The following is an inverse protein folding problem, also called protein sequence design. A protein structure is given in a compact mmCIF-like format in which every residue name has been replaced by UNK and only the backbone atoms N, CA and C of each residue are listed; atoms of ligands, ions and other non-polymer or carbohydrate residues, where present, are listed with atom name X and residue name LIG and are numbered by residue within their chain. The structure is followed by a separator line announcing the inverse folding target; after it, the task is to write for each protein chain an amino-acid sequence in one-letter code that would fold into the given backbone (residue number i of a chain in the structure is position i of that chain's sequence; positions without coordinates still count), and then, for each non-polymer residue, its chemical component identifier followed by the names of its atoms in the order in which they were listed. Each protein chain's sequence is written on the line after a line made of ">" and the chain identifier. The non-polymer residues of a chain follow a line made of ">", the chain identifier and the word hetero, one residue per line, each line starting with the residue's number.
data_IF_704627278347
#
_entry.id   IF_704627278347
#
_cell.length_a   1.000
_cell.length_b   1.000
_cell.length_c   1.000
_cell.angle_alpha   90.00
_cell.angle_beta   90.00
_cell.angle_gamma   90.00
#
_symmetry.space_group_name_H-M   'P 1'
#
loop_
_entity.id
_entity.type
_entity.pdbx_description
1 polymer ?
#
# COMPACT_ATOMS: atom_id res chain seq x y z
N UNK A 1 -5.10 4.34 8.24
CA UNK A 1 -4.41 5.12 6.84
C UNK A 1 -4.84 3.95 6.46
N UNK A 2 -6.13 2.91 6.10
CA UNK A 2 -6.34 2.15 5.11
C UNK A 2 -8.17 2.03 5.06
N UNK A 3 -8.65 2.97 5.87
CA UNK A 3 -10.05 2.98 5.62
C UNK A 3 -10.33 3.88 4.41
N UNK A 4 -11.33 3.73 3.78
CA UNK A 4 -12.58 2.37 4.37
C UNK A 4 -12.46 1.05 4.35
N UNK A 5 -11.42 0.82 3.59
CA UNK A 5 -11.28 -0.37 3.33
C UNK A 5 -11.09 -1.62 4.28
N UNK A 6 -10.08 -0.97 5.17
CA UNK A 6 -9.87 -1.25 6.68
C UNK A 6 -10.28 -0.12 8.20
N UNK A 7 -11.15 -0.73 9.01
CA UNK A 7 -11.26 0.41 10.15
C UNK A 7 -10.09 -0.09 10.75
N UNK A 8 -10.35 0.96 12.07
CA UNK A 8 -8.79 1.35 12.90
C UNK A 8 -9.18 0.32 13.85
N UNK A 9 -8.41 -0.27 14.51
CA UNK A 9 -8.52 -1.50 15.44
C UNK A 9 -8.97 -2.61 14.79
N UNK A 10 -8.81 -2.53 13.37
CA UNK A 10 -9.38 -4.05 13.23
C UNK A 10 -8.44 -5.20 13.19
N UNK A 11 -9.21 -6.30 13.81
CA UNK A 11 -8.20 -7.80 13.23
C UNK A 11 -8.42 -8.51 12.20
N UNK A 12 -6.96 -8.36 11.08
CA UNK A 12 -6.53 -9.26 9.80
C UNK A 12 -6.51 -10.68 10.05
N UNK A 13 -6.98 -11.26 8.71
CA UNK A 13 -5.96 -12.84 8.73
C UNK A 13 -5.75 -12.89 7.28
N UNK A 14 -4.39 -12.86 7.41
CA UNK A 14 -3.22 -12.55 6.51
C UNK A 14 -2.07 -13.86 6.10
N UNK A 15 -2.05 -13.68 5.08
CA UNK A 15 -1.65 -15.51 4.42
C UNK A 15 0.52 -14.24 4.17
N UNK A 16 1.11 -15.70 5.00
CA UNK A 16 2.77 -15.52 4.82
C UNK A 16 3.20 -15.28 2.70
N UNK A 17 3.45 -14.55 2.50
CA UNK A 17 4.02 -14.06 1.53
C UNK A 17 5.42 -15.33 1.29
N UNK A 18 5.22 -16.28 0.28
CA UNK A 18 6.68 -17.27 0.18
C UNK A 18 7.37 -16.82 -1.31
N UNK A 19 6.57 -16.47 -1.88
CA UNK A 19 7.40 -15.90 -3.56
C UNK A 19 6.56 -14.38 -3.67
N UNK A 20 7.54 -13.11 -3.84
CA UNK A 20 7.44 -11.90 -4.41
C UNK A 20 6.99 -12.04 -5.15
N UNK A 21 7.44 -12.92 -6.31
CA UNK A 21 6.85 -12.80 -7.37
C UNK A 21 5.14 -13.01 -8.00
N UNK A 22 4.25 -13.84 -7.01
CA UNK A 22 3.05 -13.67 -6.98
C UNK A 22 1.85 -12.51 -6.62
N UNK A 23 3.01 -11.32 -6.21
CA UNK A 23 2.47 -9.89 -5.86
C UNK A 23 1.67 -9.38 -6.65
N UNK A 24 0.68 -8.69 -6.89
CA UNK A 24 -0.08 -7.43 -7.83
C UNK A 24 -0.18 -6.33 -7.03
N UNK A 25 -0.67 -5.77 -7.96
CA UNK A 25 -0.87 -4.27 -7.58
C UNK A 25 -2.31 -4.53 -7.06
N UNK A 26 -2.42 -3.81 -6.32
CA UNK A 26 -3.58 -3.64 -5.64
C UNK A 26 -3.74 -4.46 -4.10
N UNK A 27 -2.82 -5.42 -3.85
CA UNK A 27 -2.96 -6.28 -2.71
C UNK A 27 -2.63 -5.95 -1.70
N UNK A 28 -2.86 -5.85 -0.51
CA UNK A 28 -3.07 -5.49 0.88
C UNK A 28 -1.67 -5.97 1.57
N UNK A 29 -0.57 -5.79 1.91
CA UNK A 29 0.29 -6.05 2.28
C UNK A 29 0.83 -5.47 3.80
N UNK A 30 1.59 -6.42 4.69
CA UNK A 30 1.51 -6.28 5.79
C UNK A 30 3.45 -6.36 5.26
N UNK A 31 3.95 -5.29 6.18
CA UNK A 31 5.56 -5.48 6.36
C UNK A 31 6.39 -4.77 7.27
N UNK A 32 7.51 -4.33 6.90
CA UNK A 32 8.54 -3.67 8.38
C UNK A 32 8.72 -3.12 7.86
N UNK A 33 8.26 -1.49 8.03
CA UNK A 33 8.96 -0.46 7.56
C UNK A 33 10.38 -0.18 7.72
N UNK A 34 11.27 0.41 6.37
CA UNK A 34 12.59 0.80 6.70
C UNK A 34 12.80 1.71 6.46
N UNK A 35 11.73 2.64 6.00
CA UNK A 35 12.35 4.36 6.43
C UNK A 35 12.93 5.13 7.72
N UNK A 36 13.94 5.43 8.18
CA UNK A 36 14.20 5.85 9.04
C UNK A 36 13.55 6.50 10.31
N UNK A 37 12.12 7.40 9.74
CA UNK A 37 11.29 7.96 10.83
C UNK A 37 10.25 6.69 11.37
N UNK A 38 10.27 5.71 10.87
CA UNK A 38 9.21 4.45 11.00
C UNK A 38 9.80 3.14 10.92
N UNK A 39 11.34 3.23 11.05
CA UNK A 39 12.37 1.61 11.28
C UNK A 39 11.64 1.35 12.03
N UNK A 40 11.35 -0.49 11.16
CA UNK A 40 10.85 -1.80 12.62
C UNK A 40 9.58 -1.39 12.94
N UNK A 41 8.62 -1.06 12.57
CA UNK A 41 6.96 -0.27 12.59
C UNK A 41 6.98 -1.68 11.39
N UNK A 42 5.75 -2.23 12.13
CA UNK A 42 4.96 -2.99 11.12
C UNK A 42 3.44 -2.37 10.93
N UNK A 43 3.67 -1.83 9.46
CA UNK A 43 2.63 -1.08 8.75
C UNK A 43 1.93 -1.86 7.67
N UNK A 44 0.54 -1.91 7.33
CA UNK A 44 -0.50 -2.27 6.41
C UNK A 44 -0.75 -1.55 5.64
N UNK A 45 -0.70 -1.57 4.17
CA UNK A 45 -0.31 -0.67 3.26
C UNK A 45 -1.35 -1.24 1.79
N UNK A 46 -1.36 -0.53 1.04
CA UNK A 46 -1.87 -1.07 -0.83
C UNK A 46 -0.60 -1.31 -1.12
N UNK A 47 -0.50 -2.30 -2.23
CA UNK A 47 0.58 -1.79 -3.02
C UNK A 47 0.40 -1.43 -4.44
N UNK A 48 1.34 -0.57 -4.17
CA UNK A 48 1.30 0.45 -5.42
C UNK A 48 1.77 -0.36 -7.06
N UNK A 49 3.19 0.05 -6.67
CA UNK A 49 3.91 0.06 -7.26
C UNK A 49 4.96 -1.35 -7.38
N UNK A 50 5.23 -1.98 -8.16
CA UNK A 50 5.93 -3.26 -8.35
C UNK A 50 7.23 -2.79 -9.13
N UNK A 51 8.53 -3.98 -8.32
CA UNK A 51 9.76 -3.65 -9.40
C UNK A 51 9.97 -3.10 -10.97
N UNK A 52 10.44 -1.72 -11.12
CA UNK A 52 10.19 -1.58 -12.13
C UNK A 52 9.16 -0.44 -12.81
N UNK A 53 8.45 -0.62 -12.19
CA UNK A 53 7.42 0.28 -12.59
C UNK A 53 7.79 1.71 -12.45
N UNK A 54 6.59 2.55 -13.27
CA UNK A 54 6.85 4.77 -13.11
C UNK A 54 5.78 4.55 -12.75
N UNK A 55 5.63 5.42 -11.75
CA UNK A 55 4.00 5.74 -10.98
C UNK A 55 4.27 7.22 -10.64
N UNK A 56 3.58 7.67 -11.47
CA UNK A 56 2.91 9.21 -11.52
C UNK A 56 1.53 9.63 -10.68
N UNK A 57 1.66 10.29 -9.74
CA UNK A 57 0.58 11.05 -8.92
C UNK A 57 0.16 12.72 -9.38
N UNK A 58 -0.84 12.94 -9.58
CA UNK A 58 -1.09 14.30 -10.54
C UNK A 58 -1.60 15.00 -9.08
N UNK A 59 -2.07 16.22 -9.86
CA UNK A 59 -2.53 17.48 -8.79
C UNK A 59 -3.94 16.91 -8.25
N UNK A 60 -4.90 15.86 -8.99
CA UNK A 60 -6.07 15.33 -8.44
C UNK A 60 -5.73 13.96 -7.69
N UNK A 61 -4.45 13.77 -7.47
CA UNK A 61 -4.66 12.33 -7.01
C UNK A 61 -4.45 11.23 -8.04
N UNK A 62 -4.66 11.72 -9.02
CA UNK A 62 -5.12 10.40 -9.71
C UNK A 62 -3.46 9.80 -9.86
N UNK A 63 -3.44 8.15 -10.07
CA UNK A 63 -2.44 7.72 -10.19
C UNK A 63 -2.25 7.21 -11.51
N UNK A 64 -1.11 7.07 -12.05
CA UNK A 64 -1.31 6.91 -13.23
C UNK A 64 -0.04 5.84 -13.12
N UNK A 65 0.08 4.35 -14.05
CA UNK A 65 1.42 3.67 -13.82
C UNK A 65 1.74 3.06 -15.14
N UNK A 66 2.77 3.46 -15.34
CA UNK A 66 3.83 2.61 -17.02
C UNK A 66 2.82 3.22 -18.07
N UNK A 67 1.95 4.53 -17.80
CA UNK A 67 1.19 5.21 -18.63
C UNK A 67 -0.52 4.96 -18.30
N UNK A 68 -0.40 3.78 -18.13
CA UNK A 68 -2.43 3.80 -17.66
C UNK A 68 -2.76 4.54 -15.81
N UNK A 69 -3.96 4.92 -16.67
CA UNK A 69 -4.42 5.87 -15.20
C UNK A 69 -5.34 4.52 -14.76
N UNK A 70 -5.19 4.74 -13.09
CA UNK A 70 -5.49 3.29 -12.29
C UNK A 70 -6.75 3.81 -11.72
N UNK A 71 -7.95 2.91 -11.89
CA UNK A 71 -9.04 3.28 -11.08
C UNK A 71 -9.23 2.65 -9.76
N UNK A 72 -9.10 3.59 -8.77
CA UNK A 72 -9.21 3.45 -7.37
C UNK A 72 -10.46 3.65 -6.31
N UNK A 73 -11.20 2.68 -7.01
CA UNK A 73 -12.73 2.81 -5.95
C UNK A 73 -12.42 2.69 -4.71
N UNK A 74 -11.29 2.13 -3.85
CA UNK A 74 -11.22 2.08 -2.83
C UNK A 74 -10.70 2.89 -2.10
N UNK A 75 -9.98 4.15 -3.01
CA UNK A 75 -9.70 5.70 -2.46
C UNK A 75 -11.29 6.53 -2.34
N UNK A 76 -11.52 6.77 -0.51
CA UNK A 76 -12.71 7.62 -0.84
C UNK A 76 -12.35 9.04 -0.01
N UNK A 77 -10.98 8.95 0.59
CA UNK A 77 -10.43 10.18 1.21
C UNK A 77 -9.05 10.55 0.19
N UNK A 78 -9.47 11.51 -0.04
CA UNK A 78 -8.19 11.94 -0.87
C UNK A 78 -7.37 13.24 -0.58
N UNK A 79 -6.45 13.06 -0.91
CA UNK A 79 -4.95 14.63 -0.88
C UNK A 79 -4.01 13.96 -1.29
N UNK A 80 -4.07 15.10 -2.25
CA UNK A 80 -3.24 14.87 -3.62
C UNK A 80 -1.98 15.15 -3.24
N UNK A 81 -0.74 14.57 -3.62
CA UNK A 81 0.63 15.32 -3.61
C UNK A 81 1.05 14.49 -4.93
N UNK A 82 1.49 15.42 -5.73
CA UNK A 82 1.78 15.55 -6.95
C UNK A 82 3.34 14.99 -6.75
N UNK A 83 3.34 13.43 -7.16
CA UNK A 83 4.54 13.07 -7.05
C UNK A 83 4.75 11.87 -8.24
N UNK A 84 5.84 11.53 -8.42
CA UNK A 84 6.70 10.44 -9.50
C UNK A 84 7.97 9.46 -8.75
N UNK A 85 7.72 8.27 -8.98
CA UNK A 85 8.54 7.35 -8.84
C UNK A 85 8.74 6.55 -9.82
N UNK A 86 10.25 6.02 -9.61
CA UNK A 86 10.59 4.78 -10.48
C UNK A 86 10.97 3.57 -9.73
N UNK A 87 10.63 2.45 -9.42
CA UNK A 87 10.42 1.58 -8.40
C UNK A 87 11.85 0.70 -9.18
N UNK A 88 12.45 0.40 -7.95
CA UNK A 88 13.83 -0.51 -8.29
C UNK A 88 13.59 -1.41 -7.88
N UNK A 89 13.95 -2.46 -8.93
CA UNK A 89 14.10 -4.25 -9.02
C UNK A 89 14.38 -4.57 -7.31
N UNK A 90 13.24 -5.25 -7.19
CA UNK A 90 13.84 -5.72 -5.39
C UNK A 90 12.94 -5.12 -4.62
N UNK A 91 11.79 -3.77 -5.08
CA UNK A 91 11.95 -2.74 -4.06
C UNK A 91 10.04 -2.71 -4.65
N UNK A 92 9.05 -2.01 -3.89
CA UNK A 92 8.01 -2.03 -3.95
C UNK A 92 7.54 -0.73 -3.21
N UNK A 93 6.37 0.19 -4.06
CA UNK A 93 5.98 1.34 -3.41
C UNK A 93 4.60 1.19 -2.98
N UNK A 94 4.09 1.48 -1.78
CA UNK A 94 2.83 1.65 -0.96
C UNK A 94 2.45 2.86 -1.13
N UNK A 95 0.77 2.58 -0.62
CA UNK A 95 0.05 3.94 -0.22
C UNK A 95 -0.98 3.17 0.55
N UNK A 96 -1.44 4.39 1.21
CA UNK A 96 -2.73 3.80 2.27
C UNK A 96 -3.97 4.04 1.15
N UNK A 97 -5.20 3.46 1.92
CA UNK A 97 -6.46 3.69 0.80
C UNK A 97 -7.09 5.23 1.40
N UNK A 98 -6.81 5.61 2.41
CA UNK A 98 -7.04 7.04 3.35
C UNK A 98 -5.93 7.68 2.76
N UNK A 99 -6.00 8.10 1.43
CA UNK A 99 -5.06 8.86 1.24
C UNK A 99 -4.84 10.33 2.11
N UNK A 100 -6.20 10.58 2.36
CA UNK A 100 -6.31 12.12 3.63
C UNK A 100 -5.43 11.79 4.87
N UNK A 101 -5.33 10.77 5.35
CA UNK A 101 -4.97 10.52 6.59
C UNK A 101 -3.60 9.18 6.77
N UNK A 102 -3.24 9.05 5.87
CA UNK A 102 -2.27 7.80 5.63
C UNK A 102 -0.61 8.51 5.50
N UNK A 103 0.61 8.17 6.56
CA UNK A 103 1.78 8.14 6.21
C UNK A 103 2.52 7.14 5.39
N UNK A 104 3.07 7.25 3.94
CA UNK A 104 2.89 6.16 3.14
C UNK A 104 4.39 6.51 2.61
N UNK A 105 4.81 5.90 1.29
CA UNK A 105 5.65 6.32 0.01
C UNK A 105 5.50 7.42 -0.40
N UNK A 106 4.27 8.70 -0.37
CA UNK A 106 4.68 9.70 -0.91
C UNK A 106 5.14 10.80 0.40
N UNK A 107 5.39 10.30 1.25
CA UNK A 107 6.33 11.30 2.24
C UNK A 107 7.49 10.75 2.92
N UNK A 108 7.96 9.25 2.77
CA UNK A 108 8.76 8.76 3.50
C UNK A 108 10.29 9.48 2.59
N UNK A 109 11.04 9.33 3.68
CA UNK A 109 12.68 9.86 3.59
C UNK A 109 12.99 8.83 2.35
N UNK A 110 12.50 7.53 2.71
CA UNK A 110 12.95 6.38 1.88
C UNK A 110 11.45 5.60 1.27
N UNK A 111 11.01 6.00 0.33
CA UNK A 111 9.66 5.61 -0.26
C UNK A 111 9.44 3.92 -0.64
N UNK A 112 11.01 3.82 -1.12
CA UNK A 112 10.69 2.34 -1.60
C UNK A 112 11.14 1.43 -0.63
N UNK A 113 10.25 0.16 -0.66
CA UNK A 113 10.51 -1.04 0.30
C UNK A 113 10.99 -2.24 -0.06
N UNK A 114 11.75 -2.93 0.30
CA UNK A 114 12.71 -3.97 -0.15
C UNK A 114 11.48 -5.11 0.24
N UNK A 115 11.77 -5.75 -0.75
CA UNK A 115 11.18 -7.39 -0.89
C UNK A 115 11.26 -8.50 0.14
N UNK A 116 12.78 -7.72 1.20
CA UNK A 116 13.16 -8.87 2.26
C UNK A 116 11.98 -8.28 3.36
N UNK A 117 11.77 -6.89 3.30
CA UNK A 117 10.92 -6.59 4.45
C UNK A 117 9.38 -6.95 4.64
N UNK A 118 8.83 -7.74 3.26
CA UNK A 118 7.21 -7.62 3.35
C UNK A 118 6.89 -9.17 3.97
N UNK A 119 5.84 -9.44 4.84
CA UNK A 119 5.43 -10.33 5.78
C UNK A 119 4.69 -11.50 5.29
N UNK A 120 3.41 -10.43 4.82
CA UNK A 120 1.81 -11.31 4.50
C UNK A 120 1.12 -10.16 3.36
N UNK A 121 0.07 -11.12 2.81
CA UNK A 121 -0.63 -10.62 2.23
C UNK A 121 -2.22 -10.49 2.94
N UNK A 122 -2.84 -9.66 3.69
CA UNK A 122 -3.96 -9.48 4.27
C UNK A 122 -5.52 -9.84 3.31
N UNK A 123 -6.07 -10.77 3.79
CA UNK A 123 -7.28 -11.16 3.21
C UNK A 123 -8.20 -11.39 3.48
N UNK A 124 -8.42 -11.70 4.80
CA UNK A 124 -10.10 -11.37 5.60
C UNK A 124 -9.83 -10.00 6.84
N UNK A 125 -10.89 -9.46 7.09
CA UNK A 125 -11.05 -8.86 8.00
C UNK A 125 -11.93 -9.84 9.30
N UNK A 126 -11.38 -9.97 10.29
CA UNK A 126 -11.67 -10.82 11.04
C UNK A 126 -12.64 -9.93 12.36
N UNK A 127 -12.18 -8.46 12.75
CA UNK A 127 -12.79 -8.07 13.46
C UNK A 127 -12.70 -6.91 13.60
N UNK A 128 -13.47 -5.70 13.77
CA UNK A 128 -15.08 -5.91 14.22
C UNK A 128 -15.86 -6.70 13.11
N UNK A 129 -16.88 -7.61 13.79
CA UNK A 129 -17.60 -8.70 12.92
C UNK A 129 -18.52 -7.69 11.90
N UNK A 130 -19.07 -6.89 12.18
CA UNK A 130 -19.59 -5.48 11.13
C UNK A 130 -18.99 -5.38 9.85
N UNK A 131 -17.42 -5.60 9.63
CA UNK A 131 -16.78 -5.86 8.82
C UNK A 131 -15.66 -7.20 8.20
N UNK A 132 -16.52 -8.08 9.04
CA UNK A 132 -15.54 -9.43 8.32
C UNK A 132 -16.40 -9.73 7.22
N UNK A 133 -15.08 -10.31 6.80
CA UNK A 133 -15.31 -10.66 4.66
C UNK A 133 -13.88 -10.57 4.33
N UNK A 134 -13.95 -11.00 2.83
CA UNK A 134 -12.71 -10.92 2.35
C UNK A 134 -12.42 -9.43 1.67
N UNK A 135 -11.35 -9.40 1.44
CA UNK A 135 -10.63 -7.78 1.36
C UNK A 135 -10.65 -7.97 -0.36
N UNK A 136 -11.03 -6.75 -0.61
CA UNK A 136 -10.87 -6.22 -2.46
C UNK A 136 -9.36 -5.65 -2.36
#
# INVERSE_FOLDING_TARGET
>A
SMEPTIAEHSALFALRVHDLEKLERGDIIVFTAETPELAGTTLIKRLIGLPGDHVEIDENGTVTINGEVQQESYVVYQYAIPSEFDVPEGYYLFMGDNRANSMDSRYWQNPYVSGESIQGRAIFTLFPFSNFGKLQ
#
